data_IF_788156181610
#
_entry.id   IF_788156181610
#
_cell.length_a   1.000
_cell.length_b   1.000
_cell.length_c   1.000
_cell.angle_alpha   90.00
_cell.angle_beta   90.00
_cell.angle_gamma   90.00
#
_symmetry.space_group_name_H-M   'P 1'
#
loop_
_entity.id
_entity.type
_entity.pdbx_description
1 polymer ?
#
# COMPACT_ATOMS: atom_id res chain seq x y z
N UNK A 1 10.73 -12.17 -6.75
CA UNK A 1 11.10 -11.66 -5.73
C UNK A 1 10.22 -11.65 -4.39
N UNK A 2 10.83 -11.88 -2.73
CA UNK A 2 10.21 -11.16 -1.77
C UNK A 2 11.09 -10.82 -0.84
N UNK A 3 10.82 -9.06 -0.41
CA UNK A 3 11.65 -8.50 0.49
C UNK A 3 10.67 -8.45 1.65
N UNK A 4 11.17 -8.60 2.92
CA UNK A 4 10.23 -8.08 4.47
C UNK A 4 11.48 -8.12 5.02
N UNK A 5 10.50 -7.52 6.72
CA UNK A 5 11.90 -6.76 7.30
C UNK A 5 12.77 -8.06 7.81
N UNK A 6 12.69 -8.93 7.92
CA UNK A 6 14.11 -9.86 8.21
C UNK A 6 14.83 -10.27 7.19
N UNK A 7 14.86 -9.83 5.91
CA UNK A 7 15.33 -9.56 4.77
C UNK A 7 16.97 -9.09 4.97
N UNK A 8 17.99 -9.80 5.20
CA UNK A 8 19.64 -9.41 5.51
C UNK A 8 19.89 -8.55 4.16
N UNK A 9 20.57 -6.94 5.26
CA UNK A 9 21.03 -6.25 3.68
C UNK A 9 21.57 -6.81 2.67
N UNK A 10 22.58 -7.15 2.70
CA UNK A 10 23.26 -8.39 1.57
C UNK A 10 22.28 -8.70 0.55
N UNK A 11 21.13 -9.73 1.15
CA UNK A 11 20.29 -10.00 0.49
C UNK A 11 19.60 -9.28 -0.16
N UNK A 12 19.33 -8.29 0.55
CA UNK A 12 18.24 -7.29 0.03
C UNK A 12 18.75 -6.21 -1.64
N UNK A 13 19.98 -6.34 -1.13
CA UNK A 13 21.18 -5.17 -2.25
C UNK A 13 20.77 -6.10 -3.49
N UNK A 14 21.31 -7.65 -3.01
CA UNK A 14 21.25 -8.88 -4.51
C UNK A 14 19.92 -8.80 -5.28
N UNK A 15 18.62 -8.50 -4.00
CA UNK A 15 17.42 -8.89 -4.72
C UNK A 15 17.47 -8.00 -5.56
N UNK A 16 17.38 -6.19 -5.18
CA UNK A 16 17.03 -5.10 -6.13
C UNK A 16 18.16 -4.55 -7.33
N UNK A 17 19.36 -5.92 -7.48
CA UNK A 17 19.85 -5.65 -8.67
C UNK A 17 19.34 -6.99 -8.98
N UNK A 18 19.38 -7.66 -8.96
CA UNK A 18 18.49 -8.48 -9.80
C UNK A 18 17.29 -8.61 -10.49
N UNK A 19 15.85 -7.54 -9.87
CA UNK A 19 15.09 -7.04 -10.53
C UNK A 19 15.40 -6.25 -11.30
N UNK A 20 16.25 -5.19 -11.12
CA UNK A 20 16.13 -3.55 -11.94
C UNK A 20 17.62 -3.90 -12.97
N UNK A 21 18.43 -4.93 -12.69
CA UNK A 21 19.83 -5.25 -14.15
C UNK A 21 19.33 -6.23 -14.72
N UNK A 22 19.03 -7.34 -14.13
CA UNK A 22 19.21 -8.66 -14.95
C UNK A 22 18.28 -8.72 -15.78
N UNK A 23 18.37 -8.49 -17.27
CA UNK A 23 17.61 -9.06 -18.02
C UNK A 23 16.51 -10.50 -17.74
N UNK A 24 17.18 -11.27 -17.89
CA UNK A 24 16.51 -12.60 -17.17
C UNK A 24 16.15 -12.53 -15.52
N UNK A 25 15.96 -11.62 -15.13
CA UNK A 25 15.09 -11.04 -13.84
C UNK A 25 14.08 -11.55 -13.48
N UNK A 26 13.33 -11.90 -12.44
CA UNK A 26 12.00 -11.91 -12.55
C UNK A 26 11.19 -10.82 -12.58
N UNK A 27 9.85 -11.16 -13.24
CA UNK A 27 9.06 -9.93 -13.57
C UNK A 27 8.10 -9.55 -12.40
N UNK A 28 8.15 -10.18 -11.42
CA UNK A 28 7.74 -9.75 -10.02
C UNK A 28 8.43 -9.98 -8.83
N UNK A 29 8.39 -8.38 -7.80
CA UNK A 29 8.93 -7.96 -6.70
C UNK A 29 7.78 -7.73 -5.40
N UNK A 30 7.67 -8.76 -4.83
CA UNK A 30 6.76 -8.55 -3.35
C UNK A 30 7.54 -8.07 -2.39
N UNK A 31 7.16 -6.75 -2.28
CA UNK A 31 7.41 -6.34 -0.34
C UNK A 31 6.46 -6.46 0.66
N UNK A 32 6.90 -6.19 1.77
CA UNK A 32 6.02 -5.85 2.83
C UNK A 32 6.42 -4.50 2.97
N UNK A 33 5.45 -4.12 3.42
CA UNK A 33 4.74 -2.00 3.33
C UNK A 33 6.28 -1.57 4.17
N UNK A 34 6.27 -2.17 5.56
CA UNK A 34 7.26 -1.77 6.98
C UNK A 34 8.65 -1.94 6.54
N UNK A 35 8.72 -3.44 5.25
CA UNK A 35 10.48 -3.48 4.99
C UNK A 35 10.89 -2.58 3.96
N UNK A 36 10.10 -1.72 3.05
CA UNK A 36 10.67 -0.95 2.67
C UNK A 36 11.41 0.40 2.82
N UNK A 37 11.35 0.66 4.23
CA UNK A 37 11.26 2.04 5.20
C UNK A 37 12.81 2.20 4.80
N UNK A 38 13.75 2.11 4.14
CA UNK A 38 15.08 2.19 3.05
C UNK A 38 14.90 2.50 1.39
N UNK A 39 15.22 3.44 1.08
CA UNK A 39 15.39 4.15 0.01
C UNK A 39 15.30 2.93 -1.57
N UNK A 40 14.77 2.65 -1.43
CA UNK A 40 14.73 1.13 -2.58
C UNK A 40 14.34 2.18 -3.92
N UNK A 41 14.44 1.79 -4.65
CA UNK A 41 14.43 2.16 -6.40
C UNK A 41 14.19 0.97 -7.04
N UNK A 42 12.66 0.96 -7.70
CA UNK A 42 12.12 -0.12 -8.20
C UNK A 42 11.90 0.32 -9.83
N UNK A 43 12.45 0.61 -10.29
CA UNK A 43 11.58 1.93 -11.75
C UNK A 43 11.83 0.57 -12.94
N UNK A 44 11.92 -0.55 -12.43
CA UNK A 44 12.19 -1.41 -13.46
C UNK A 44 10.59 -1.94 -13.45
N UNK A 45 9.60 -1.85 -12.39
CA UNK A 45 8.62 -1.75 -12.61
C UNK A 45 7.62 -0.93 -12.97
N UNK A 46 6.28 -1.19 -13.57
CA UNK A 46 5.84 0.05 -14.11
C UNK A 46 4.34 -0.54 -13.64
N UNK A 47 3.91 -1.69 -13.15
CA UNK A 47 2.56 -1.22 -12.59
C UNK A 47 3.13 -2.30 -10.76
N UNK A 48 2.31 -1.12 -10.09
CA UNK A 48 2.09 -1.46 -8.33
C UNK A 48 1.10 -2.00 -8.00
N UNK A 49 0.41 -3.21 -7.25
CA UNK A 49 -0.43 -3.96 -6.36
C UNK A 49 0.03 -3.63 -5.19
N UNK A 50 -1.45 -2.88 -4.66
CA UNK A 50 -1.64 -3.21 -3.25
C UNK A 50 -2.33 -3.95 -3.02
N UNK A 51 -2.26 -5.10 -2.01
CA UNK A 51 -2.85 -6.10 -2.33
C UNK A 51 -3.59 -6.48 -0.77
N UNK A 52 -3.43 -5.33 0.18
CA UNK A 52 -4.35 -5.04 1.19
C UNK A 52 -4.38 -3.36 1.26
N UNK A 53 -5.48 -2.77 1.40
CA UNK A 53 -6.19 -1.18 2.16
C UNK A 53 -5.02 -1.19 3.53
N UNK A 54 -4.36 0.12 3.52
CA UNK A 54 -3.45 0.24 4.38
C UNK A 54 -3.75 1.24 5.02
N UNK A 55 -4.16 1.71 6.43
CA UNK A 55 -4.96 2.78 7.65
C UNK A 55 -4.07 4.22 7.26
N UNK A 56 -2.61 3.65 7.26
CA UNK A 56 -2.12 5.35 6.91
C UNK A 56 -2.11 5.17 5.43
N UNK A 57 -2.61 6.51 4.57
CA UNK A 57 -2.28 6.61 3.02
C UNK A 57 -0.76 6.81 2.96
N UNK A 58 0.10 7.70 3.75
CA UNK A 58 1.07 7.90 3.63
C UNK A 58 2.40 6.32 4.05
N UNK A 59 2.16 5.92 4.12
CA UNK A 59 2.70 4.60 3.99
C UNK A 59 2.77 3.67 2.52
N UNK A 60 1.48 3.74 2.44
CA UNK A 60 0.50 3.07 1.17
C UNK A 60 1.81 3.82 -0.13
N UNK A 61 1.39 5.19 -0.07
CA UNK A 61 2.31 6.12 -1.10
C UNK A 61 3.14 6.09 -1.00
N UNK A 62 4.45 6.05 -0.04
CA UNK A 62 5.63 5.89 -0.28
C UNK A 62 5.86 5.01 -0.78
N UNK A 63 5.35 3.52 -0.13
CA UNK A 63 5.65 2.40 -1.10
C UNK A 63 5.52 1.99 -2.72
N UNK A 64 4.66 3.29 -2.70
CA UNK A 64 4.25 3.52 -4.64
C UNK A 64 5.08 4.00 -4.87
N UNK A 65 5.94 5.32 -4.52
CA UNK A 65 6.96 5.84 -4.94
C UNK A 65 8.17 5.68 -4.92
N UNK A 66 8.75 4.39 -5.14
CA UNK A 66 9.77 3.26 -5.13
C UNK A 66 10.11 3.10 -6.30
N UNK A 67 8.37 3.12 -7.32
CA UNK A 67 8.20 3.17 -8.78
C UNK A 67 8.28 4.47 -9.45
N UNK A 68 7.89 5.23 -8.89
CA UNK A 68 7.71 6.76 -9.42
C UNK A 68 9.60 7.46 -9.77
N UNK A 69 10.32 6.78 -8.78
CA UNK A 69 11.78 7.66 -8.66
C UNK A 69 12.24 8.05 -9.93
N UNK A 70 13.30 9.01 -9.76
CA UNK A 70 14.15 9.01 -11.35
C UNK A 70 14.98 7.89 -11.93
N UNK A 71 14.75 8.04 -13.41
CA UNK A 71 15.45 6.66 -14.41
C UNK A 71 14.06 6.17 -14.60
N UNK A 72 12.49 6.28 -14.25
CA UNK A 72 11.41 5.49 -14.43
C UNK A 72 11.59 6.56 -16.20
N UNK A 73 11.32 5.20 -16.76
CA UNK A 73 10.59 5.42 -18.59
C UNK A 73 9.22 5.21 -19.20
N UNK A 74 8.98 4.18 -18.10
CA UNK A 74 7.01 4.05 -18.40
C UNK A 74 6.34 4.51 -17.70
N UNK A 75 5.19 4.65 -18.04
CA UNK A 75 3.69 5.54 -17.05
C UNK A 75 3.95 4.23 -16.40
N UNK A 76 3.63 4.20 -14.82
CA UNK A 76 3.03 3.34 -13.85
C UNK A 76 1.58 3.21 -13.22
N UNK A 77 1.37 2.46 -13.37
CA UNK A 77 -0.30 1.49 -12.88
C UNK A 77 -0.36 1.54 -11.59
N UNK A 78 -0.78 2.38 -10.77
CA UNK A 78 -1.25 1.82 -9.07
C UNK A 78 -2.44 1.16 -8.71
N UNK A 79 -2.46 -0.16 -9.09
CA UNK A 79 -3.77 -0.96 -8.56
C UNK A 79 -4.16 -1.13 -7.09
N UNK A 80 -5.21 -0.61 -6.26
CA UNK A 80 -5.65 -0.91 -5.31
C UNK A 80 -6.79 -1.75 -5.35
N UNK A 81 -6.33 -3.11 -4.10
CA UNK A 81 -7.41 -3.92 -3.99
C UNK A 81 -8.20 -3.39 -3.18
N UNK A 82 -9.51 -3.55 -2.51
CA UNK A 82 -10.65 -3.24 -2.16
C UNK A 82 -11.40 -4.31 -1.72
N UNK A 83 -11.58 -4.91 -0.84
CA UNK A 83 -12.99 -6.21 -0.53
C UNK A 83 -14.02 -5.35 -0.19
N UNK A 84 -15.25 -5.63 -0.96
CA UNK A 84 -16.73 -4.50 -0.89
C UNK A 84 -17.15 -5.47 0.82
N UNK A 85 -17.76 -4.37 0.87
CA UNK A 85 -18.50 -4.73 2.16
C UNK A 85 -17.54 -5.03 3.42
N UNK A 86 -16.22 -5.23 3.38
CA UNK A 86 -15.19 -5.60 4.63
C UNK A 86 -14.39 -4.18 5.19
N UNK A 87 -13.67 -4.38 6.16
CA UNK A 87 -13.49 -3.74 6.98
C UNK A 87 -12.65 -2.89 5.73
N UNK A 88 -12.10 -3.48 4.96
CA UNK A 88 -11.16 -2.38 3.78
C UNK A 88 -11.71 -1.24 2.96
N UNK A 89 -12.66 -1.84 2.68
CA UNK A 89 -13.96 -0.64 1.93
C UNK A 89 -14.20 0.60 3.20
N UNK A 90 -14.26 0.66 4.49
CA UNK A 90 -14.91 1.30 5.69
C UNK A 90 -13.47 2.21 6.03
N UNK A 91 -12.18 1.56 5.89
CA UNK A 91 -10.63 2.09 6.04
C UNK A 91 -10.18 3.04 4.93
N UNK A 92 -10.85 2.80 3.91
CA UNK A 92 -10.53 3.21 2.27
C UNK A 92 -12.19 4.83 2.20
N UNK A 93 -13.22 4.38 2.63
CA UNK A 93 -13.91 5.34 2.70
C UNK A 93 -13.47 6.42 3.77
N UNK A 94 -12.76 6.44 4.77
CA UNK A 94 -12.44 7.11 5.92
C UNK A 94 -11.14 8.09 5.10
N UNK A 95 -10.27 7.44 4.64
CA UNK A 95 -8.93 7.94 4.14
C UNK A 95 -9.78 8.74 2.93
N UNK A 96 -10.46 8.73 2.34
CA UNK A 96 -10.89 9.38 1.34
C UNK A 96 -11.60 10.37 1.58
N UNK A 97 -12.45 10.54 3.03
CA UNK A 97 -13.33 11.46 3.50
C UNK A 97 -12.09 12.51 3.61
N UNK A 98 -10.97 11.72 4.69
CA UNK A 98 -10.24 12.69 5.30
C UNK A 98 -9.53 13.60 4.23
N UNK A 99 -8.94 12.58 3.33
CA UNK A 99 -7.95 13.42 2.07
C UNK A 99 -9.21 14.52 1.43
N UNK A 100 -10.58 14.60 1.18
CA UNK A 100 -11.36 15.76 1.52
C UNK A 100 -10.96 16.95 2.21
N UNK A 101 -10.87 16.50 3.72
CA UNK A 101 -10.86 17.11 4.73
C UNK A 101 -9.21 18.18 4.81
N UNK A 102 -8.02 17.11 4.57
CA UNK A 102 -6.98 17.05 4.92
C UNK A 102 -5.99 17.74 3.92
N UNK A 103 -6.58 18.29 2.93
CA UNK A 103 -5.51 19.38 1.91
C UNK A 103 -5.05 20.55 2.64
N UNK A 104 -5.56 20.32 3.99
CA UNK A 104 -4.92 21.44 5.28
C UNK A 104 -3.87 21.06 6.26
N UNK A 105 -4.17 19.59 6.35
CA UNK A 105 -2.85 19.07 7.44
C UNK A 105 -3.22 17.39 7.36
N UNK A 106 -1.70 16.98 6.31
CA UNK A 106 -1.29 15.28 6.89
C UNK A 106 -0.61 14.96 7.62
N UNK A 107 -1.18 14.19 8.74
CA UNK A 107 -0.25 13.46 9.74
C UNK A 107 -1.58 12.73 10.18
N UNK A 108 -2.06 11.48 9.38
CA UNK A 108 -3.07 10.48 9.42
C UNK A 108 -2.42 9.47 10.04
N UNK A 109 -1.98 9.23 11.37
CA UNK A 109 -1.42 8.37 12.14
C UNK A 109 -2.57 6.86 11.94
N UNK A 110 -1.97 6.32 12.94
CA UNK A 110 -2.69 5.08 13.43
C UNK A 110 -4.14 5.70 14.79
N UNK A 111 -3.92 6.82 15.18
CA UNK A 111 -4.50 7.46 16.35
C UNK A 111 -5.90 7.09 16.60
N UNK A 112 -6.53 7.63 15.23
CA UNK A 112 -7.95 7.86 15.08
C UNK A 112 -8.48 6.50 15.12
N UNK A 113 -7.89 4.90 14.95
CA UNK A 113 -8.19 4.60 15.11
C UNK A 113 -8.85 3.75 16.80
N UNK A 114 -7.83 4.60 18.00
CA UNK A 114 -7.98 4.64 19.08
C UNK A 114 -9.09 5.43 19.83
N UNK A 115 -9.27 6.43 19.11
CA UNK A 115 -10.56 7.53 18.95
C UNK A 115 -11.85 6.84 19.20
N UNK A 116 -12.08 5.73 18.57
CA UNK A 116 -13.32 5.49 17.87
C UNK A 116 -13.98 4.84 19.34
N UNK A 117 -15.25 5.08 19.73
CA UNK A 117 -16.06 4.35 20.58
C UNK A 117 -16.72 3.02 19.86
N UNK A 118 -17.32 2.07 21.22
CA UNK A 118 -17.57 0.99 20.71
C UNK A 118 -18.35 0.52 19.52
N UNK A 119 -19.74 1.61 19.31
CA UNK A 119 -20.33 1.34 18.48
C UNK A 119 -19.82 1.79 17.22
N UNK A 120 -18.79 3.14 16.77
CA UNK A 120 -17.92 3.25 15.75
C UNK A 120 -16.94 1.89 15.46
N UNK A 121 -16.26 1.38 16.69
CA UNK A 121 -15.34 0.14 16.35
C UNK A 121 -16.29 -0.59 15.91
N UNK A 122 -17.14 -1.68 16.17
CA UNK A 122 -18.50 -2.71 15.71
C UNK A 122 -18.64 -1.96 14.57
N UNK A 123 -18.85 -0.94 13.89
CA UNK A 123 -19.31 -0.59 12.57
C UNK A 123 -18.04 -0.44 11.75
N UNK A 124 -16.91 -0.40 11.94
CA UNK A 124 -15.41 -0.59 11.33
C UNK A 124 -15.57 -2.09 10.60
N UNK A 125 -15.87 -2.64 11.62
CA UNK A 125 -15.25 -4.35 11.66
C UNK A 125 -16.59 -5.05 11.14
N UNK A 126 -18.18 -4.97 11.19
CA UNK A 126 -18.91 -5.36 10.91
C UNK A 126 -18.78 -5.49 9.18
N UNK A 127 -19.38 -7.06 8.97
CA UNK A 127 -19.33 -6.98 7.68
C UNK A 127 -20.55 -6.88 6.87
N UNK A 128 -20.72 -5.79 5.43
CA UNK A 128 -21.77 -5.89 5.13
C UNK A 128 -22.33 -6.61 4.05
N UNK A 129 -23.23 -7.45 4.64
CA UNK A 129 -23.68 -8.49 3.45
C UNK A 129 -24.77 -8.17 2.31
N UNK A 130 -24.87 -7.10 2.16
CA UNK A 130 -25.80 -6.62 0.99
C UNK A 130 -24.98 -6.15 0.17
N UNK A 131 -23.37 -5.03 0.55
CA UNK A 131 -22.61 -4.99 -0.61
C UNK A 131 -22.19 -5.59 -2.21
N UNK A 132 -22.59 -6.46 -1.62
CA UNK A 132 -21.96 -7.77 -2.88
C UNK A 132 -23.13 -8.68 -3.08
N UNK A 133 -24.51 -8.07 -2.80
CA UNK A 133 -26.16 -8.41 -3.48
C UNK A 133 -26.11 -7.71 -4.26
N UNK A 134 -25.91 -7.52 -5.87
CA UNK A 134 -27.11 -7.15 -6.61
C UNK A 134 -28.07 -7.59 -6.75
N UNK A 135 -29.16 -7.18 -6.11
CA UNK A 135 -30.82 -7.20 -7.30
C UNK A 135 -30.64 -7.09 -8.37
#
# INVERSE_FOLDING_TARGET
LFLYGATRKKQREEMIDRFQNDPDGPSIFILSLKAGGTGLNLTRANHVFHVDRWWNPAVENQATDRVFRIGQKRNVQVHKFICTGTVEEKINDIIESKKQLAEQTVDAGEDWLTEMNTEQLRDLVLLDRNAVIDD
#
